data_IF_779898861184
#
_entry.id   IF_779898861184
#
_cell.length_a   1.000
_cell.length_b   1.000
_cell.length_c   1.000
_cell.angle_alpha   90.00
_cell.angle_beta   90.00
_cell.angle_gamma   90.00
#
_symmetry.space_group_name_H-M   'P 1'
#
loop_
_entity.id
_entity.type
_entity.pdbx_description
1 polymer ?
#
# COMPACT_ATOMS: atom_id res chain seq x y z
N UNK A 1 11.96 -14.27 0.72
CA UNK A 1 10.26 -14.31 0.23
C UNK A 1 10.25 -14.79 -0.86
N UNK A 2 10.04 -15.80 -1.95
CA UNK A 2 10.61 -16.49 -2.75
C UNK A 2 9.87 -14.86 -4.12
N UNK A 3 10.53 -14.69 -4.92
CA UNK A 3 11.02 -13.85 -6.01
C UNK A 3 10.08 -13.22 -6.48
N UNK A 4 8.80 -14.68 -6.89
CA UNK A 4 7.87 -14.41 -7.20
C UNK A 4 6.84 -13.69 -6.62
N UNK A 5 6.93 -14.26 -4.97
CA UNK A 5 5.60 -13.70 -4.31
C UNK A 5 5.73 -11.83 -4.24
N UNK A 6 7.22 -11.29 -4.48
CA UNK A 6 7.24 -9.85 -4.49
C UNK A 6 6.80 -9.37 -5.72
N UNK A 7 7.13 -10.14 -7.19
CA UNK A 7 6.21 -9.85 -8.13
C UNK A 7 4.88 -9.28 -7.84
N UNK A 8 4.11 -10.71 -7.73
CA UNK A 8 2.63 -10.90 -7.54
C UNK A 8 2.46 -9.55 -7.18
N UNK A 9 2.53 -9.39 -5.53
CA UNK A 9 2.45 -8.40 -4.67
C UNK A 9 2.43 -7.10 -5.01
N UNK A 10 4.00 -6.72 -5.90
CA UNK A 10 4.02 -5.65 -6.19
C UNK A 10 2.67 -5.35 -7.46
N UNK A 11 2.46 -6.14 -8.61
CA UNK A 11 1.65 -6.12 -9.37
C UNK A 11 0.24 -5.85 -8.86
N UNK A 12 -0.40 -6.19 -8.05
CA UNK A 12 -1.48 -6.63 -6.61
C UNK A 12 -1.51 -4.40 -6.53
N UNK A 13 -0.57 -4.51 -5.55
CA UNK A 13 -0.67 -2.50 -5.43
C UNK A 13 -0.53 -2.03 -6.59
N UNK A 14 -0.14 -1.83 -7.69
CA UNK A 14 -0.28 -1.36 -9.37
C UNK A 14 -2.07 -1.32 -9.37
N UNK A 15 -2.60 -2.49 -9.69
CA UNK A 15 -4.16 -2.87 -9.55
C UNK A 15 -4.78 -1.97 -8.70
N UNK A 16 -4.74 -1.70 -7.57
CA UNK A 16 -5.41 -1.54 -6.51
C UNK A 16 -4.98 0.12 -6.86
N UNK A 17 -3.71 0.70 -6.99
CA UNK A 17 -3.57 1.77 -6.76
C UNK A 17 -4.41 2.70 -8.28
N UNK A 18 -4.33 2.06 -9.47
CA UNK A 18 -4.92 2.13 -10.26
C UNK A 18 -6.54 2.30 -10.24
N UNK A 19 -7.19 0.78 -9.49
CA UNK A 19 -8.66 1.05 -9.06
C UNK A 19 -9.10 1.94 -8.64
N UNK A 20 -8.37 2.32 -7.13
CA UNK A 20 -8.41 3.86 -6.47
C UNK A 20 -8.83 5.08 -7.07
N UNK A 21 -7.72 5.17 -8.66
CA UNK A 21 -8.21 6.64 -9.01
C UNK A 21 -9.34 6.59 -10.18
N UNK A 22 -10.26 5.06 -10.34
CA UNK A 22 -10.82 4.80 -10.91
C UNK A 22 -12.12 4.97 -10.32
N UNK A 23 -12.47 4.70 -9.09
CA UNK A 23 -13.76 4.75 -7.90
C UNK A 23 -14.41 5.98 -7.39
N UNK A 24 -15.85 6.26 -8.01
CA UNK A 24 -16.31 7.41 -7.46
C UNK A 24 -16.89 7.22 -5.67
N UNK A 25 -16.52 5.62 -5.50
CA UNK A 25 -17.04 5.34 -3.68
C UNK A 25 -16.17 5.81 -2.55
N UNK A 26 -16.36 6.96 -1.80
CA UNK A 26 -15.37 7.19 -1.07
C UNK A 26 -15.12 5.90 0.00
N UNK A 27 -16.16 5.01 0.33
CA UNK A 27 -15.78 3.80 1.26
C UNK A 27 -15.33 3.06 0.40
N UNK A 28 -15.26 2.66 -1.05
CA UNK A 28 -14.24 1.57 -1.48
C UNK A 28 -12.83 1.83 -1.42
N UNK A 29 -12.96 3.04 -1.90
CA UNK A 29 -11.61 3.80 -2.15
C UNK A 29 -10.58 3.89 -1.04
N UNK A 30 -11.68 4.27 0.60
CA UNK A 30 -10.90 4.10 1.77
C UNK A 30 -10.13 2.23 1.59
N UNK A 31 -10.99 1.83 1.84
CA UNK A 31 -10.96 0.12 1.85
C UNK A 31 -9.36 -0.10 0.61
N UNK A 32 -9.16 -0.05 0.00
CA UNK A 32 -8.54 -0.17 -1.18
C UNK A 32 -7.11 0.66 -0.83
N UNK A 33 -6.91 2.20 -0.66
CA UNK A 33 -5.98 2.82 0.13
C UNK A 33 -5.54 1.82 1.77
N UNK A 34 -6.28 1.36 2.26
CA UNK A 34 -6.29 0.44 3.51
C UNK A 34 -5.10 -0.70 2.67
N UNK A 35 -5.91 -1.19 2.07
CA UNK A 35 -4.97 -3.00 1.28
C UNK A 35 -4.25 -2.25 0.50
N UNK A 36 -3.52 -1.50 0.35
CA UNK A 36 -2.79 -0.74 -0.74
C UNK A 36 -1.48 -0.38 0.43
N UNK A 37 -1.73 0.33 1.20
CA UNK A 37 -0.95 0.35 2.24
C UNK A 37 -0.43 -1.15 3.61
N UNK A 38 -1.01 -2.03 3.71
CA UNK A 38 -0.59 -3.00 4.09
C UNK A 38 -0.43 -3.55 3.44
N UNK A 39 -0.23 -3.86 2.05
CA UNK A 39 0.63 -4.54 1.12
C UNK A 39 1.99 -4.07 0.98
N UNK A 40 2.24 -2.38 0.89
CA UNK A 40 3.56 -1.64 0.72
C UNK A 40 4.53 -2.43 2.26
N UNK A 41 3.40 -2.17 3.13
CA UNK A 41 4.36 -2.47 4.51
C UNK A 41 4.56 -3.99 4.42
N UNK A 42 3.99 -5.03 4.35
CA UNK A 42 4.44 -6.24 3.48
C UNK A 42 5.68 -6.32 2.84
N UNK A 43 5.85 -5.50 1.69
CA UNK A 43 7.20 -5.41 0.73
C UNK A 43 8.65 -4.66 1.73
N UNK A 44 8.00 -3.82 2.33
CA UNK A 44 9.08 -2.95 2.87
C UNK A 44 9.90 -3.63 3.53
N UNK A 45 8.82 -4.24 4.98
CA UNK A 45 9.60 -5.48 5.98
C UNK A 45 10.64 -6.30 5.52
N UNK A 46 9.91 -6.94 4.23
CA UNK A 46 10.18 -8.45 3.56
C UNK A 46 11.68 -7.76 3.02
N UNK A 47 11.87 -6.38 2.48
CA UNK A 47 12.93 -5.99 1.93
C UNK A 47 13.81 -5.28 3.17
N UNK A 48 13.30 -4.73 4.38
CA UNK A 48 14.21 -4.11 5.42
C UNK A 48 15.77 -4.71 5.82
N UNK A 49 16.03 -5.59 5.34
CA UNK A 49 17.09 -6.87 6.03
C UNK A 49 18.70 -5.65 4.66
N UNK A 50 18.37 -5.21 3.79
CA UNK A 50 19.15 -4.35 3.22
C UNK A 50 19.25 -3.17 3.53
N UNK A 51 19.90 -2.96 4.57
CA UNK A 51 20.40 -1.29 5.35
C UNK A 51 21.00 -0.53 3.86
N UNK A 52 21.55 -0.72 2.88
CA UNK A 52 22.12 -0.02 2.16
C UNK A 52 20.94 0.63 0.72
N UNK A 53 19.74 -0.08 1.10
CA UNK A 53 18.47 0.17 0.06
C UNK A 53 17.54 1.01 1.00
N UNK A 54 17.73 2.61 0.50
CA UNK A 54 16.60 3.25 0.93
C UNK A 54 15.04 2.64 0.38
N UNK A 55 14.62 2.04 -0.62
CA UNK A 55 13.37 1.86 -1.05
C UNK A 55 12.95 1.08 -0.22
N UNK A 56 12.88 0.09 0.84
CA UNK A 56 12.12 -0.10 1.74
C UNK A 56 11.69 0.40 2.76
N UNK A 57 12.52 1.42 2.95
CA UNK A 57 12.02 2.66 3.96
C UNK A 57 11.23 3.55 3.61
N UNK A 58 11.25 4.27 1.87
CA UNK A 58 10.31 4.54 1.58
C UNK A 58 8.54 3.86 1.07
N UNK A 59 8.82 2.15 1.32
CA UNK A 59 7.78 1.64 1.13
C UNK A 59 6.85 1.69 2.51
N UNK A 60 7.49 1.57 3.26
CA UNK A 60 6.91 1.53 5.19
C UNK A 60 6.09 3.26 5.33
N UNK A 61 7.30 4.24 4.64
CA UNK A 61 6.41 5.80 5.26
C UNK A 61 5.02 5.64 4.06
N UNK A 62 5.29 5.13 2.59
CA UNK A 62 4.06 5.33 1.90
C UNK A 62 2.98 4.77 2.42
N UNK A 63 3.19 3.29 2.98
CA UNK A 63 2.21 2.15 3.56
C UNK A 63 1.79 3.30 5.22
N UNK A 64 2.34 4.08 5.73
CA UNK A 64 2.06 4.65 7.13
C UNK A 64 1.08 5.23 6.36
N UNK A 65 1.62 6.28 5.29
CA UNK A 65 0.47 7.35 4.45
C UNK A 65 -1.03 6.84 4.23
N UNK A 66 -0.99 5.71 3.30
CA UNK A 66 -2.13 4.86 3.01
C UNK A 66 -3.18 4.49 3.61
N UNK A 67 -2.29 3.96 4.95
CA UNK A 67 -3.07 3.60 6.22
C UNK A 67 -3.96 4.63 6.88
N UNK A 68 -3.40 5.59 7.56
CA UNK A 68 -3.53 6.55 8.24
C UNK A 68 -4.90 7.46 7.11
N UNK A 69 -4.55 7.86 6.24
CA UNK A 69 -5.54 8.49 4.87
C UNK A 69 -6.40 7.41 4.94
N UNK A 70 -6.56 6.25 4.87
CA UNK A 70 -7.70 5.14 4.53
C UNK A 70 -8.74 5.07 5.87
N UNK A 71 -7.92 5.54 7.01
CA UNK A 71 -8.90 5.88 8.21
C UNK A 71 -9.41 7.04 8.26
N UNK A 72 -8.48 8.32 7.58
CA UNK A 72 -9.00 9.35 8.11
C UNK A 72 -10.57 9.68 6.74
N UNK A 73 -10.59 8.77 5.73
CA UNK A 73 -11.34 9.17 4.25
C UNK A 73 -12.56 8.00 4.95
N UNK A 74 -12.37 6.97 6.04
CA UNK A 74 -13.44 6.00 6.52
C UNK A 74 -14.27 6.95 7.76
N UNK A 75 -13.85 7.82 8.51
CA UNK A 75 -14.34 8.44 9.76
C UNK A 75 -14.75 9.47 8.91
N UNK A 76 -14.35 10.38 8.25
CA UNK A 76 -14.51 11.98 7.94
C UNK A 76 -14.79 12.46 6.47
N UNK A 77 -15.29 11.44 5.68
CA UNK A 77 -15.89 11.78 4.65
C UNK A 77 -16.01 10.79 3.69
N UNK A 78 -16.56 8.88 4.47
CA UNK A 78 -17.58 8.37 4.11
C UNK A 78 -18.93 9.13 4.71
#
# INVERSE_FOLDING_TARGET
MFRLLKIILGFLAAILALFGTITDSTLIFSFMYFFLGLLLLVIGFSELKKIDNIAPILMLLLAGFFILGSFYIMFFET
#
